data_IF_794448807326
#
_entry.id   IF_794448807326
#
_cell.length_a   1.000
_cell.length_b   1.000
_cell.length_c   1.000
_cell.angle_alpha   90.00
_cell.angle_beta   90.00
_cell.angle_gamma   90.00
#
_symmetry.space_group_name_H-M   'P 1'
#
loop_
_entity.id
_entity.type
_entity.pdbx_description
1 polymer ?
#
# COMPACT_ATOMS: atom_id res chain seq x y z
N UNK A 1 36.41 -9.97 57.96
CA UNK A 1 36.39 -10.46 56.81
C UNK A 1 34.69 -10.80 56.37
N UNK A 2 34.46 -9.71 55.86
CA UNK A 2 32.84 -9.35 56.19
C UNK A 2 31.77 -10.01 55.33
N UNK A 3 31.22 -11.10 55.71
CA UNK A 3 30.29 -11.94 54.60
C UNK A 3 29.35 -10.72 54.23
N UNK A 4 29.65 -10.07 52.82
CA UNK A 4 28.41 -9.28 52.15
C UNK A 4 27.16 -9.94 52.43
N UNK A 5 25.68 -9.82 53.13
CA UNK A 5 25.11 -10.70 53.20
C UNK A 5 24.36 -10.67 51.93
N UNK A 6 23.75 -11.89 51.58
CA UNK A 6 23.60 -12.07 49.83
C UNK A 6 22.10 -10.81 49.63
N UNK A 7 21.00 -9.92 50.97
CA UNK A 7 20.58 -8.65 51.07
C UNK A 7 21.53 -7.75 50.59
N UNK A 8 22.32 -7.67 50.58
CA UNK A 8 22.89 -6.43 50.30
C UNK A 8 23.30 -6.52 48.59
N UNK A 9 23.78 -7.48 48.43
CA UNK A 9 24.50 -7.95 47.07
C UNK A 9 23.02 -7.53 46.48
N UNK A 10 22.13 -8.49 46.56
CA UNK A 10 20.68 -7.77 45.99
C UNK A 10 19.85 -6.47 45.88
N UNK A 11 19.88 -5.68 47.10
CA UNK A 11 19.73 -4.54 46.87
C UNK A 11 21.09 -3.81 46.24
N UNK A 12 21.85 -3.64 45.93
CA UNK A 12 23.17 -3.41 45.24
C UNK A 12 22.70 -3.19 43.60
N UNK A 13 22.47 -4.98 43.38
CA UNK A 13 22.80 -4.98 42.47
C UNK A 13 20.84 -4.25 41.58
N UNK A 14 20.24 -4.43 42.73
CA UNK A 14 19.12 -3.93 42.08
C UNK A 14 19.12 -2.10 41.88
N UNK A 15 19.63 -1.34 42.72
CA UNK A 15 19.59 0.22 42.75
C UNK A 15 20.67 0.25 41.30
N UNK A 16 21.55 -0.56 41.11
CA UNK A 16 22.37 -0.37 39.72
C UNK A 16 21.86 -0.90 38.62
N UNK A 17 20.55 -1.63 38.61
CA UNK A 17 19.57 -2.15 37.66
C UNK A 17 18.83 -0.64 37.08
N UNK A 18 18.42 -0.19 38.56
CA UNK A 18 17.22 0.76 38.30
C UNK A 18 18.35 2.05 37.81
N UNK A 19 19.62 2.45 37.83
CA UNK A 19 20.26 3.32 37.76
C UNK A 19 20.56 3.45 36.12
N UNK A 20 20.47 2.42 35.63
CA UNK A 20 20.52 2.04 34.19
C UNK A 20 19.45 2.69 33.15
N UNK A 21 19.64 3.74 32.74
CA UNK A 21 18.94 4.72 31.54
C UNK A 21 18.97 3.86 30.12
N UNK A 22 17.62 3.90 28.88
CA UNK A 22 18.38 3.33 28.04
C UNK A 22 19.44 4.38 26.98
N UNK A 23 20.18 4.08 26.38
CA UNK A 23 20.96 4.79 25.56
C UNK A 23 20.04 4.81 24.36
N UNK A 24 19.87 6.33 23.84
CA UNK A 24 19.11 7.59 23.24
C UNK A 24 19.47 6.64 21.94
N UNK A 25 18.41 5.88 21.46
CA UNK A 25 18.45 5.70 19.74
C UNK A 25 18.22 6.16 18.75
N UNK A 26 18.89 6.43 17.76
CA UNK A 26 18.42 7.41 16.55
C UNK A 26 17.15 7.03 16.03
N UNK A 27 16.49 8.39 15.65
CA UNK A 27 15.24 7.74 14.89
C UNK A 27 15.59 7.97 13.17
N UNK A 28 15.84 6.50 12.82
CA UNK A 28 15.37 5.97 11.15
C UNK A 28 14.41 6.63 11.01
N UNK A 29 14.73 8.21 9.80
CA UNK A 29 13.18 7.88 9.17
C UNK A 29 13.42 7.43 7.45
N UNK A 30 12.77 6.65 7.24
CA UNK A 30 12.54 5.73 6.01
C UNK A 30 11.88 5.85 5.13
N UNK A 31 11.87 5.98 3.96
CA UNK A 31 10.44 6.60 3.11
C UNK A 31 10.36 5.06 2.68
N UNK A 32 8.99 5.15 3.31
CA UNK A 32 7.92 3.46 3.46
C UNK A 32 7.04 3.98 1.95
N UNK A 33 7.35 2.87 0.79
CA UNK A 33 6.51 2.97 -0.28
C UNK A 33 5.57 2.59 0.50
N UNK A 34 3.85 3.00 -0.36
CA UNK A 34 2.92 2.87 -0.57
C UNK A 34 2.22 2.63 -1.67
N UNK A 35 1.46 1.53 -2.21
CA UNK A 35 0.58 0.95 -3.10
C UNK A 35 0.05 2.25 -3.53
N UNK A 36 -0.40 2.64 -4.14
CA UNK A 36 -1.48 3.78 -4.95
C UNK A 36 -2.68 3.54 -4.50
N UNK A 37 -3.31 2.21 -4.42
CA UNK A 37 -4.32 1.51 -4.30
C UNK A 37 -4.59 1.85 -2.81
N UNK A 38 -3.94 1.49 -2.20
CA UNK A 38 -4.05 2.06 -0.30
C UNK A 38 -4.30 3.32 -0.13
N UNK A 39 -3.99 4.34 -0.75
CA UNK A 39 -4.26 5.69 -0.58
C UNK A 39 -5.38 6.51 -0.44
N UNK A 40 -6.44 5.41 -1.78
CA UNK A 40 -8.02 5.95 -2.08
C UNK A 40 -8.85 4.95 -1.90
N UNK A 41 -8.08 3.69 -1.14
CA UNK A 41 -9.01 2.63 -0.52
C UNK A 41 -9.83 3.11 0.44
N UNK A 42 -11.28 2.98 0.48
CA UNK A 42 -12.19 3.20 1.76
C UNK A 42 -12.24 1.85 2.76
N UNK A 43 -11.87 0.65 2.29
CA UNK A 43 -11.59 -0.60 2.73
C UNK A 43 -10.27 -1.04 2.47
N UNK A 44 -9.86 -2.30 3.49
CA UNK A 44 -8.67 -3.03 3.87
C UNK A 44 -9.20 -4.30 3.85
N UNK A 45 -8.78 -5.25 3.78
CA UNK A 45 -8.20 -6.85 4.41
C UNK A 45 -6.70 -6.59 5.24
N UNK A 46 -6.77 -7.41 5.88
CA UNK A 46 -5.85 -7.84 6.83
C UNK A 46 -5.71 -9.10 7.06
N UNK A 47 -4.08 -9.13 7.06
CA UNK A 47 -3.30 -10.46 7.17
C UNK A 47 -3.28 -10.76 8.94
N UNK A 48 -3.57 -11.70 9.07
CA UNK A 48 -3.33 -12.39 10.06
C UNK A 48 -2.57 -13.26 10.74
N UNK A 49 -1.23 -12.66 11.25
CA UNK A 49 0.35 -13.44 11.35
C UNK A 49 -0.08 -14.65 12.73
N UNK A 50 -0.79 -14.62 13.13
CA UNK A 50 -0.74 -15.96 13.71
C UNK A 50 -0.65 -17.56 13.38
N UNK A 51 -0.40 -17.92 14.27
CA UNK A 51 0.01 -19.73 14.13
C UNK A 51 -1.58 -20.44 13.65
N UNK A 52 -1.86 -20.77 12.52
CA UNK A 52 -3.49 -21.28 12.04
C UNK A 52 -3.53 -22.50 12.20
N UNK A 53 -4.49 -23.10 11.89
CA UNK A 53 -5.16 -24.75 11.92
C UNK A 53 -4.73 -24.63 10.33
N UNK A 54 -4.73 -26.07 9.45
CA UNK A 54 -4.51 -26.03 8.27
C UNK A 54 -5.77 -25.28 7.72
N UNK A 55 -6.22 -24.33 6.59
CA UNK A 55 -7.59 -24.56 5.49
C UNK A 55 -8.02 -23.27 6.55
N UNK A 56 -7.43 -22.33 7.22
CA UNK A 56 -8.47 -21.06 7.72
C UNK A 56 -7.59 -20.00 6.56
N UNK A 57 -8.31 -19.12 6.27
CA UNK A 57 -7.83 -18.08 5.49
C UNK A 57 -7.03 -17.34 6.33
N UNK A 58 -6.22 -16.81 5.32
CA UNK A 58 -4.98 -15.71 6.04
C UNK A 58 -5.16 -14.26 6.14
N UNK A 59 -6.34 -13.91 5.42
CA UNK A 59 -6.36 -12.56 6.04
C UNK A 59 -8.31 -12.60 5.98
N UNK A 60 -8.49 -11.34 6.66
CA UNK A 60 -9.62 -11.02 7.59
C UNK A 60 -10.19 -10.07 7.11
N UNK A 61 -11.62 -10.16 6.82
CA UNK A 61 -12.65 -8.83 6.43
C UNK A 61 -12.15 -7.52 5.20
N UNK A 62 -13.48 -6.91 4.96
CA UNK A 62 -13.41 -5.93 4.61
C UNK A 62 -13.66 -4.71 5.76
N UNK A 63 -12.45 -3.71 6.34
CA UNK A 63 -12.54 -2.92 7.26
C UNK A 63 -12.31 -1.74 7.01
N UNK A 64 -13.10 -0.76 7.36
CA UNK A 64 -13.00 0.84 7.05
C UNK A 64 -11.55 1.54 7.52
N UNK A 65 -11.47 2.18 6.44
CA UNK A 65 -10.26 2.84 6.69
C UNK A 65 -10.67 3.99 7.27
N UNK A 66 -10.05 4.63 8.51
CA UNK A 66 -10.57 5.77 8.84
C UNK A 66 -9.26 7.04 8.33
N UNK A 67 -8.16 6.70 8.68
CA UNK A 67 -6.87 7.61 8.20
C UNK A 67 -5.62 6.58 7.93
N UNK A 68 -4.56 7.01 7.10
CA UNK A 68 -3.54 6.40 6.66
C UNK A 68 -2.10 7.35 7.04
N UNK A 69 -1.43 6.90 7.81
CA UNK A 69 0.09 7.51 7.99
C UNK A 69 0.96 6.77 7.18
N UNK A 70 1.99 7.62 7.12
CA UNK A 70 3.53 6.48 6.47
C UNK A 70 3.91 5.48 6.24
N UNK A 71 3.39 5.02 7.44
CA UNK A 71 3.89 3.41 7.60
C UNK A 71 2.73 2.45 8.38
N UNK A 72 1.65 3.14 8.67
CA UNK A 72 0.69 2.38 9.03
C UNK A 72 -1.14 2.82 8.90
N UNK A 73 -1.73 2.50 8.96
CA UNK A 73 -3.35 2.60 8.78
C UNK A 73 -4.01 2.35 9.92
N UNK A 74 -4.92 3.14 10.32
CA UNK A 74 -6.05 3.36 11.32
C UNK A 74 -7.57 2.66 10.60
N UNK A 75 -7.42 1.43 11.15
CA UNK A 75 -8.68 0.96 10.79
C UNK A 75 -9.67 0.76 11.88
N UNK A 76 -11.09 0.40 11.39
CA UNK A 76 -12.32 0.41 12.35
C UNK A 76 -12.38 -1.21 12.21
N UNK A 77 -12.03 -1.90 12.94
CA UNK A 77 -12.31 -3.03 13.19
C UNK A 77 -12.58 -3.69 14.96
N UNK A 78 -13.53 -4.48 14.76
CA UNK A 78 -14.31 -5.05 15.92
C UNK A 78 -15.10 -3.44 16.48
N UNK A 79 -15.16 -2.52 16.34
CA UNK A 79 -16.02 -1.49 17.07
C UNK A 79 -14.40 -0.81 17.23
N UNK A 80 -13.43 -0.86 17.29
CA UNK A 80 -11.90 -0.50 18.03
C UNK A 80 -11.03 -0.05 16.78
N UNK A 81 -10.30 1.24 17.29
CA UNK A 81 -9.03 1.48 15.71
C UNK A 81 -8.13 0.77 16.21
N UNK A 82 -7.69 0.11 15.28
CA UNK A 82 -6.24 -0.68 15.01
C UNK A 82 -5.67 0.06 14.57
N UNK A 83 -4.24 -0.35 14.90
CA UNK A 83 -3.00 0.96 13.72
C UNK A 83 -2.44 -0.42 12.97
N UNK A 84 -2.33 -0.57 11.66
CA UNK A 84 -2.21 -2.05 11.30
C UNK A 84 -0.87 -1.64 10.70
N UNK A 85 0.15 -1.91 10.18
CA UNK A 85 1.55 -1.61 9.04
C UNK A 85 1.41 -2.08 7.39
N UNK A 86 1.16 -0.93 6.83
CA UNK A 86 0.96 -1.12 5.47
C UNK A 86 1.43 -2.33 4.88
N UNK A 87 2.35 -3.07 5.51
CA UNK A 87 2.72 -4.31 4.71
C UNK A 87 1.78 -5.50 4.90
N UNK A 88 0.87 -5.49 5.69
CA UNK A 88 -0.39 -6.46 6.32
C UNK A 88 -1.19 -6.08 5.74
N UNK A 89 -1.71 -5.13 4.86
CA UNK A 89 -2.67 -4.59 4.30
C UNK A 89 -2.64 -4.80 2.29
N UNK A 90 -4.13 -4.84 2.10
CA UNK A 90 -4.77 -5.11 1.01
C UNK A 90 -5.43 -4.49 0.59
N UNK A 91 -5.41 -3.44 -0.58
CA UNK A 91 -7.09 -2.83 -0.88
C UNK A 91 -8.20 -3.65 -0.90
N UNK A 92 -9.63 -3.31 -0.40
CA UNK A 92 -10.91 -4.48 -0.79
C UNK A 92 -11.47 -3.14 -1.56
N UNK A 93 -11.78 -3.78 -2.70
CA UNK A 93 -13.02 -3.39 -3.01
C UNK A 93 -14.57 -3.74 -2.79
N UNK A 94 -14.98 -3.12 -2.26
CA UNK A 94 -16.66 -2.97 -2.22
C UNK A 94 -17.73 -2.52 -3.51
N UNK A 95 -18.02 -3.40 -3.85
CA UNK A 95 -19.21 -2.28 -4.88
C UNK A 95 -20.27 -2.39 -4.03
N UNK A 96 -20.97 -1.42 -4.16
CA UNK A 96 -21.91 -0.90 -3.31
C UNK A 96 -23.62 -1.93 -3.61
N UNK A 97 -23.43 -2.98 -2.48
CA UNK A 97 -24.67 -3.46 -2.26
C UNK A 97 -24.22 -5.55 -2.66
N UNK A 98 -23.09 -5.91 -3.26
CA UNK A 98 -22.45 -6.80 -3.09
C UNK A 98 -20.89 -6.97 -2.29
N UNK A 99 -21.01 -7.26 -0.99
CA UNK A 99 -19.52 -7.91 -0.65
C UNK A 99 -19.22 -9.22 -1.56
N UNK A 100 -18.26 -8.68 -2.72
CA UNK A 100 -17.52 -9.59 -3.09
C UNK A 100 -16.44 -9.67 -2.17
N UNK A 101 -16.39 -10.51 -0.81
CA UNK A 101 -15.35 -11.17 -0.72
C UNK A 101 -14.92 -11.92 -1.15
N UNK A 102 -13.83 -12.56 -1.89
CA UNK A 102 -13.21 -13.15 -2.82
C UNK A 102 -12.86 -14.52 -2.62
N UNK A 103 -14.17 -15.09 -3.08
CA UNK A 103 -14.43 -16.64 -3.61
C UNK A 103 -14.83 -16.23 -5.26
N UNK A 104 -13.38 -16.76 -5.38
CA UNK A 104 -13.38 -17.46 -6.63
C UNK A 104 -14.17 -16.72 -8.38
N UNK A 105 -13.24 -16.05 -9.24
CA UNK A 105 -13.50 -16.15 -10.57
C UNK A 105 -14.05 -17.23 -11.15
N UNK A 106 -14.85 -18.09 -10.89
CA UNK A 106 -15.38 -18.96 -11.68
C UNK A 106 -16.70 -18.19 -12.67
N UNK A 107 -16.12 -17.05 -13.28
CA UNK A 107 -17.07 -16.18 -14.81
C UNK A 107 -15.94 -16.53 -15.72
N UNK A 108 -16.41 -17.52 -16.24
CA UNK A 108 -16.27 -18.08 -17.67
C UNK A 108 -16.53 -16.88 -18.70
N UNK A 109 -16.12 -15.35 -19.28
CA UNK A 109 -16.54 -14.33 -19.82
C UNK A 109 -16.74 -15.16 -20.94
N UNK A 110 -18.15 -15.69 -21.25
CA UNK A 110 -18.75 -16.78 -22.72
C UNK A 110 -18.34 -15.40 -24.06
N UNK A 111 -17.49 -15.77 -24.07
CA UNK A 111 -17.12 -14.96 -25.55
C UNK A 111 -18.39 -14.52 -26.89
N UNK A 112 -18.72 -13.55 -27.24
CA UNK A 112 -19.66 -13.19 -27.77
C UNK A 112 -19.20 -14.05 -29.34
N UNK A 113 -20.12 -14.96 -30.02
CA UNK A 113 -19.88 -15.93 -31.10
C UNK A 113 -20.42 -15.26 -32.16
N UNK A 114 -19.20 -14.98 -32.82
CA UNK A 114 -19.05 -14.21 -34.25
C UNK A 114 -19.74 -15.27 -34.65
N UNK A 115 -20.72 -15.35 -35.21
CA UNK A 115 -21.37 -15.87 -36.94
C UNK A 115 -20.63 -15.80 -38.01
N UNK A 116 -19.83 -16.50 -38.30
CA UNK A 116 -19.26 -16.22 -39.79
C UNK A 116 -20.55 -16.44 -41.05
N UNK A 117 -20.50 -15.53 -41.68
CA UNK A 117 -21.30 -15.48 -43.08
C UNK A 117 -20.13 -15.96 -44.19
N UNK A 118 -19.96 -16.71 -45.12
CA UNK A 118 -19.55 -17.85 -46.04
C UNK A 118 -19.10 -16.51 -46.93
N UNK A 119 -17.63 -17.41 -47.42
CA UNK A 119 -17.23 -16.56 -49.05
C UNK A 119 -17.63 -16.25 -49.82
N UNK A 120 -17.64 -15.15 -50.93
CA UNK A 120 -17.66 -15.39 -52.05
C UNK A 120 -15.90 -14.04 -52.65
N UNK A 121 -15.66 -14.46 -53.69
CA UNK A 121 -14.15 -14.12 -54.32
C UNK A 121 -14.57 -13.37 -55.38
N UNK A 122 -13.06 -12.08 -55.70
CA UNK A 122 -12.73 -11.32 -56.09
C UNK A 122 -11.49 -10.38 -56.42
N UNK A 123 -10.37 -10.91 -56.44
CA UNK A 123 -9.29 -10.06 -57.16
C UNK A 123 -9.37 -8.73 -57.35
N UNK A 124 -7.93 -7.85 -56.82
CA UNK A 124 -6.92 -7.08 -58.21
C UNK A 124 -5.72 -6.17 -57.33
N UNK A 125 -5.21 -6.14 -57.33
CA UNK A 125 -3.65 -5.61 -57.07
C UNK A 125 -3.62 -4.18 -57.35
N UNK A 126 -3.03 -3.16 -56.53
CA UNK A 126 -2.08 -2.19 -57.37
C UNK A 126 -1.78 -1.25 -55.61
N UNK A 127 -0.62 -1.04 -55.71
CA UNK A 127 0.29 0.31 -54.89
C UNK A 127 0.79 0.86 -55.89
N UNK A 128 0.52 2.33 -55.31
CA UNK A 128 1.79 2.85 -55.55
C UNK A 128 2.10 3.68 -54.38
N UNK A 129 3.59 3.73 -53.99
CA UNK A 129 4.24 5.08 -53.88
C UNK A 129 4.39 6.31 -52.74
N UNK A 130 4.89 5.99 -51.93
CA UNK A 130 6.14 7.26 -51.67
C UNK A 130 5.39 8.53 -51.44
N UNK A 131 5.60 8.98 -50.21
CA UNK A 131 6.20 10.82 -50.64
C UNK A 131 6.50 10.95 -48.99
N UNK A 132 7.86 11.79 -49.15
CA UNK A 132 9.04 11.70 -47.86
C UNK A 132 8.47 13.41 -47.74
N UNK A 133 8.54 13.56 -46.24
CA UNK A 133 9.36 14.73 -45.97
C UNK A 133 8.81 14.78 -43.93
N UNK A 134 9.43 15.63 -43.31
CA UNK A 134 10.61 15.94 -42.76
C UNK A 134 10.79 15.97 -41.34
N UNK A 135 11.89 16.02 -40.80
CA UNK A 135 12.03 16.37 -39.01
C UNK A 135 11.77 17.95 -39.03
N UNK A 136 10.73 18.10 -37.78
CA UNK A 136 11.00 19.60 -36.65
C UNK A 136 10.72 18.67 -35.70
N UNK A 137 12.22 19.80 -34.99
CA UNK A 137 12.49 19.18 -33.22
C UNK A 137 11.38 20.95 -32.53
N UNK A 138 10.97 20.44 -31.66
CA UNK A 138 10.36 21.50 -30.72
C UNK A 138 10.59 20.84 -29.24
N UNK A 139 11.66 20.73 -28.57
CA UNK A 139 11.79 20.86 -27.32
C UNK A 139 10.83 22.06 -26.64
N UNK A 140 9.58 22.38 -25.35
CA UNK A 140 9.66 23.27 -25.05
C UNK A 140 9.50 23.02 -23.76
N UNK A 141 10.45 23.29 -22.50
CA UNK A 141 9.95 23.08 -21.37
C UNK A 141 9.42 24.02 -20.86
N UNK A 142 8.63 24.04 -19.67
CA UNK A 142 8.04 25.13 -19.18
C UNK A 142 7.80 24.74 -17.69
N UNK A 143 8.77 25.10 -16.86
CA UNK A 143 9.44 25.03 -15.64
C UNK A 143 8.47 26.48 -15.39
N UNK A 144 7.56 26.93 -14.70
CA UNK A 144 6.94 27.92 -13.92
C UNK A 144 7.50 28.12 -12.71
N UNK A 145 8.29 28.54 -12.50
CA UNK A 145 8.34 29.52 -10.80
C UNK A 145 8.09 30.63 -10.54
N UNK A 146 7.48 30.47 -9.24
CA UNK A 146 6.88 31.86 -9.25
C UNK A 146 7.15 32.66 -7.98
N UNK A 147 8.63 32.84 -7.37
CA UNK A 147 9.35 33.48 -6.33
C UNK A 147 9.11 34.63 -6.29
N UNK A 148 8.22 35.70 -5.58
CA UNK A 148 7.92 37.17 -5.20
C UNK A 148 7.24 37.37 -4.23
N UNK A 149 8.07 37.29 -2.63
CA UNK A 149 8.04 38.96 -1.47
C UNK A 149 7.30 39.79 -1.55
N UNK A 150 6.60 40.04 -0.68
CA UNK A 150 7.62 40.89 0.02
C UNK A 150 6.86 41.47 1.68
N UNK A 151 8.08 41.48 2.84
CA UNK A 151 7.52 42.68 3.58
C UNK A 151 6.43 42.75 4.39
N UNK A 152 6.69 42.86 5.45
CA UNK A 152 7.13 43.42 7.26
C UNK A 152 6.13 43.86 7.73
N UNK A 153 5.70 43.69 8.87
CA UNK A 153 5.63 44.90 10.17
C UNK A 153 5.55 44.59 11.47
N UNK A 154 6.63 45.20 11.90
CA UNK A 154 6.75 45.75 13.25
C UNK A 154 6.49 44.36 14.61
#
# INVERSE_FOLDING_TARGET
MDSIGIQDYVQHLSTLMQSLSPAQTQRQQRKVFIPTELLICSHVIIRIDAVRKPLIQPYEGPFGVISFHEKFFKVDRHCCVDAINIERLRAAYVVDGVVHASSRPDLIPTRPMIEAPTSELSSQIAVPATISNEATASRSNHQCTDTISDQDET
#
